data_IF_703525795535
#
_entry.id   IF_703525795535
#
_cell.length_a   1.000
_cell.length_b   1.000
_cell.length_c   1.000
_cell.angle_alpha   90.00
_cell.angle_beta   90.00
_cell.angle_gamma   90.00
#
_symmetry.space_group_name_H-M   'P 1'
#
loop_
_entity.id
_entity.type
_entity.pdbx_description
1 polymer ?
#
# COMPACT_ATOMS: atom_id res chain seq x y z
N UNK A 1 -4.97 -9.16 -11.93
CA UNK A 1 -5.03 -9.64 -10.46
C UNK A 1 -4.38 -8.78 -9.62
N UNK A 2 -3.66 -8.21 -9.70
CA UNK A 2 -3.60 -7.18 -8.67
C UNK A 2 -4.49 -6.19 -7.83
N UNK A 3 -5.39 -5.98 -8.78
CA UNK A 3 -6.89 -5.39 -8.16
C UNK A 3 -7.18 -5.75 -6.92
N UNK A 4 -7.43 -7.38 -6.88
CA UNK A 4 -8.05 -8.07 -6.60
C UNK A 4 -7.57 -8.74 -5.36
N UNK A 5 -6.58 -7.98 -4.78
CA UNK A 5 -5.07 -8.19 -4.20
C UNK A 5 -6.09 -8.95 -2.45
N UNK A 6 -6.93 -8.28 -1.76
CA UNK A 6 -7.03 -8.20 -0.38
C UNK A 6 -8.27 -9.58 -0.58
N UNK A 7 -8.82 -9.61 -1.72
CA UNK A 7 -9.89 -10.79 -2.08
C UNK A 7 -9.23 -12.39 -1.80
N UNK A 8 -8.22 -12.20 -2.57
CA UNK A 8 -7.36 -13.24 -3.35
C UNK A 8 -6.62 -13.71 -2.08
N UNK A 9 -6.05 -12.67 -0.81
CA UNK A 9 -5.60 -13.07 -0.07
C UNK A 9 -6.36 -13.47 1.27
N UNK A 10 -7.05 -12.82 1.22
CA UNK A 10 -8.78 -13.35 1.99
C UNK A 10 -9.40 -14.82 1.58
N UNK A 11 -9.01 -15.48 0.47
CA UNK A 11 -9.56 -16.53 0.03
C UNK A 11 -8.88 -17.67 0.27
N UNK A 12 -7.27 -17.25 0.71
CA UNK A 12 -6.47 -18.11 0.64
C UNK A 12 -5.73 -18.37 1.99
N UNK A 13 -6.51 -17.30 2.94
CA UNK A 13 -6.90 -17.69 4.56
C UNK A 13 -8.22 -17.60 5.12
N UNK A 14 -8.58 -18.58 4.87
CA UNK A 14 -10.36 -18.91 5.06
C UNK A 14 -10.61 -18.72 6.94
N UNK A 15 -9.22 -19.11 7.50
CA UNK A 15 -9.03 -18.99 9.14
C UNK A 15 -8.96 -17.62 9.38
N UNK A 16 -9.29 -16.45 8.90
CA UNK A 16 -9.12 -15.37 9.53
C UNK A 16 -10.37 -15.12 10.27
N UNK A 17 -10.47 -14.92 11.27
CA UNK A 17 -12.00 -14.53 11.84
C UNK A 17 -12.99 -12.97 10.86
N UNK A 18 -14.37 -12.88 10.68
CA UNK A 18 -15.08 -12.02 10.37
C UNK A 18 -15.32 -11.14 11.66
N UNK A 19 -15.00 -9.86 11.34
CA UNK A 19 -15.46 -8.66 12.26
C UNK A 19 -16.76 -8.51 12.44
N UNK A 20 -17.24 -9.31 13.59
CA UNK A 20 -18.22 -8.30 14.08
C UNK A 20 -18.95 -6.90 15.38
N UNK A 21 -17.67 -6.79 15.23
CA UNK A 21 -17.52 -5.87 16.43
C UNK A 21 -17.13 -4.67 15.51
N UNK A 22 -18.12 -3.24 16.40
CA UNK A 22 -17.74 -1.96 15.38
C UNK A 22 -15.85 -1.67 15.57
N UNK A 23 -15.73 -0.46 15.14
CA UNK A 23 -14.61 -0.32 14.87
C UNK A 23 -13.75 0.39 15.94
N UNK A 24 -14.42 0.85 17.00
CA UNK A 24 -14.32 1.52 18.64
C UNK A 24 -13.97 0.43 19.44
N UNK A 25 -14.97 -0.84 19.22
CA UNK A 25 -14.46 -2.12 20.07
C UNK A 25 -12.88 -3.02 19.51
N UNK A 26 -13.33 -2.50 18.05
CA UNK A 26 -12.12 -3.68 17.28
C UNK A 26 -10.37 -2.43 17.83
N UNK A 27 -10.35 -1.26 18.02
CA UNK A 27 -9.35 -0.08 17.96
C UNK A 27 -9.23 -0.23 19.79
N UNK A 28 -10.17 -0.65 21.30
CA UNK A 28 -9.89 -1.08 21.92
C UNK A 28 -9.59 -2.14 21.95
N UNK A 29 -9.75 -3.32 21.25
CA UNK A 29 -9.12 -4.83 21.85
C UNK A 29 -7.65 -4.77 20.96
N UNK A 30 -7.30 -4.07 20.12
CA UNK A 30 -5.92 -4.16 19.78
C UNK A 30 -4.97 -3.58 20.39
N UNK A 31 -5.32 -2.26 21.11
CA UNK A 31 -4.89 -1.18 22.16
C UNK A 31 -4.50 -2.11 23.51
N UNK A 32 -5.23 -2.62 23.95
CA UNK A 32 -4.79 -3.57 24.89
C UNK A 32 -3.97 -4.78 24.91
N UNK A 33 -3.83 -5.68 24.19
CA UNK A 33 -2.90 -6.39 23.21
C UNK A 33 -1.43 -5.80 22.99
N UNK A 34 -1.71 -4.73 22.48
CA UNK A 34 -0.48 -3.51 22.17
C UNK A 34 0.25 -2.86 23.42
N UNK A 35 -0.74 -2.48 24.24
CA UNK A 35 0.34 -2.57 25.95
C UNK A 35 0.42 -3.44 26.62
N UNK A 36 0.30 -4.94 26.26
CA UNK A 36 0.93 -6.03 26.56
C UNK A 36 1.81 -6.46 26.25
N UNK A 37 2.00 -6.97 24.90
CA UNK A 37 2.89 -7.01 24.04
C UNK A 37 3.75 -6.32 23.51
N UNK A 38 3.72 -5.16 23.70
CA UNK A 38 5.11 -3.90 23.19
C UNK A 38 4.85 -2.20 23.84
N UNK A 39 4.53 -2.41 24.93
CA UNK A 39 4.32 -1.48 25.93
C UNK A 39 5.80 -0.23 25.77
N UNK A 40 6.69 -0.68 25.47
CA UNK A 40 8.09 -0.11 25.76
C UNK A 40 8.30 0.49 23.68
N UNK A 41 7.39 0.32 22.69
CA UNK A 41 7.52 0.74 21.58
C UNK A 41 7.33 2.35 21.86
N UNK A 42 8.37 2.56 20.36
CA UNK A 42 8.14 4.10 20.05
C UNK A 42 6.81 4.76 19.31
N UNK A 43 6.40 3.52 18.69
CA UNK A 43 4.61 3.57 17.86
C UNK A 43 4.39 2.35 17.83
N UNK A 44 2.73 2.45 17.84
CA UNK A 44 1.61 1.52 17.57
C UNK A 44 1.45 1.92 16.50
N UNK A 45 1.29 1.02 15.41
CA UNK A 45 0.24 1.48 14.16
C UNK A 45 -0.84 0.16 13.82
N UNK A 46 -2.00 0.98 14.01
CA UNK A 46 -3.47 -0.13 14.39
C UNK A 46 -4.14 -0.08 12.93
N UNK A 47 -3.68 -1.36 12.08
CA UNK A 47 -5.41 -1.51 10.51
C UNK A 47 -6.39 -2.07 11.14
N UNK A 48 -7.44 -1.25 11.47
CA UNK A 48 -8.77 -1.63 11.44
C UNK A 48 -9.68 -2.60 10.66
N UNK A 49 -10.59 -3.26 10.62
CA UNK A 49 -11.08 -4.28 9.80
C UNK A 49 -12.09 -3.13 9.05
N UNK A 50 -12.02 -3.49 7.59
CA UNK A 50 -12.81 -2.88 6.72
C UNK A 50 -14.02 -4.15 5.85
N UNK A 51 -14.55 -3.44 4.81
CA UNK A 51 -15.46 -4.18 4.01
C UNK A 51 -14.64 -5.07 3.26
N UNK A 52 -12.75 -5.10 2.68
CA UNK A 52 -12.55 -5.41 2.20
C UNK A 52 -11.42 -6.43 2.69
N UNK A 53 -10.65 -6.07 3.84
CA UNK A 53 -9.93 -7.06 4.66
C UNK A 53 -10.95 -6.76 6.49
N UNK A 54 -11.18 -8.14 6.48
CA UNK A 54 -11.78 -8.19 7.89
C UNK A 54 -10.61 -8.04 8.99
N UNK A 55 -9.29 -8.60 8.60
CA UNK A 55 -8.33 -8.95 9.69
C UNK A 55 -7.75 -7.09 10.36
N UNK A 56 -8.12 -6.93 11.70
CA UNK A 56 -6.93 -6.37 12.00
C UNK A 56 -5.64 -6.91 12.41
N UNK A 57 -4.84 -5.51 12.02
CA UNK A 57 -3.67 -6.06 11.89
C UNK A 57 -3.12 -4.59 12.83
N UNK A 58 -1.91 -4.86 13.48
CA UNK A 58 -0.69 -4.31 14.28
C UNK A 58 0.70 -4.31 13.58
N UNK A 59 1.35 -3.13 13.85
CA UNK A 59 2.69 -3.14 13.78
C UNK A 59 3.34 -1.94 14.62
N UNK A 60 4.41 -2.20 15.23
CA UNK A 60 4.86 -1.39 16.16
C UNK A 60 6.12 -1.40 15.53
N UNK A 61 7.02 -0.19 16.22
CA UNK A 61 8.62 0.05 16.46
C UNK A 61 8.82 0.10 17.75
N UNK A 62 10.06 -0.81 17.87
CA UNK A 62 11.07 -0.86 18.85
C UNK A 62 11.69 0.08 18.57
N UNK A 63 12.44 0.81 20.40
CA UNK A 63 13.38 1.94 20.10
C UNK A 63 14.91 1.45 19.58
N UNK A 64 15.63 2.11 19.47
CA UNK A 64 16.87 1.73 18.73
C UNK A 64 17.17 0.83 20.21
N UNK A 65 17.33 1.46 21.30
CA UNK A 65 18.13 0.37 22.52
C UNK A 65 17.75 -0.82 22.63
N UNK A 66 16.52 -1.55 22.48
CA UNK A 66 16.30 -2.84 22.02
C UNK A 66 16.35 -3.37 21.06
N UNK A 67 17.40 -3.08 20.12
CA UNK A 67 17.68 -3.39 18.60
C UNK A 67 18.60 -4.63 19.12
N UNK A 68 18.72 -5.71 18.78
CA UNK A 68 19.89 -5.96 18.97
C UNK A 68 21.12 -5.57 17.98
N UNK A 69 22.43 -5.47 18.13
CA UNK A 69 22.98 -4.81 17.39
C UNK A 69 23.77 -5.85 15.79
N UNK A 70 23.73 -5.50 14.96
CA UNK A 70 23.72 -6.59 13.97
C UNK A 70 25.01 -7.32 14.45
N UNK A 71 24.94 -8.75 14.03
CA UNK A 71 26.78 -9.75 14.33
C UNK A 71 27.46 -9.40 13.11
N UNK A 72 28.68 -9.47 13.60
CA UNK A 72 29.56 -9.10 12.55
C UNK A 72 30.01 -9.14 11.20
N UNK A 73 29.85 -8.41 10.56
CA UNK A 73 29.74 -8.85 9.13
C UNK A 73 28.05 -8.80 8.42
N UNK A 74 27.26 -8.63 9.23
CA UNK A 74 25.85 -8.42 8.69
C UNK A 74 25.06 -7.07 8.69
N UNK A 75 24.65 -7.15 7.27
CA UNK A 75 24.20 -5.40 7.02
C UNK A 75 22.77 -5.34 7.74
N UNK A 76 22.22 -4.78 8.02
CA UNK A 76 21.17 -4.17 9.11
C UNK A 76 20.37 -4.46 7.78
N UNK A 77 19.40 -5.29 8.44
CA UNK A 77 18.34 -5.73 7.73
C UNK A 77 17.18 -4.83 8.22
N UNK A 78 16.32 -4.36 7.28
CA UNK A 78 15.46 -3.18 7.60
C UNK A 78 14.38 -3.36 8.36
N UNK A 79 14.17 -4.71 8.35
CA UNK A 79 13.03 -5.67 8.94
C UNK A 79 13.52 -6.63 10.01
N UNK A 80 14.89 -6.75 10.07
CA UNK A 80 15.63 -8.11 10.86
C UNK A 80 16.02 -8.02 12.27
N UNK A 81 15.83 -6.91 12.93
CA UNK A 81 16.60 -6.89 14.20
C UNK A 81 15.91 -6.74 15.46
N UNK A 82 14.71 -6.82 15.41
CA UNK A 82 13.68 -6.89 16.19
C UNK A 82 13.23 -4.92 16.48
N UNK A 83 13.37 -4.30 15.63
CA UNK A 83 13.00 -3.01 15.49
C UNK A 83 12.08 -2.79 15.22
N UNK A 84 11.31 -3.42 14.40
CA UNK A 84 9.83 -4.04 14.15
C UNK A 84 8.93 -5.03 14.54
N UNK A 85 7.66 -5.15 15.04
CA UNK A 85 7.13 -6.20 14.71
C UNK A 85 5.67 -5.85 14.25
N UNK A 86 4.91 -7.42 14.29
CA UNK A 86 3.62 -7.65 13.46
C UNK A 86 2.59 -8.33 14.53
N UNK A 87 1.70 -8.24 14.41
CA UNK A 87 0.60 -8.97 14.59
C UNK A 87 -0.96 -8.97 13.92
N UNK A 88 -1.13 -10.25 13.78
CA UNK A 88 -3.10 -9.85 13.36
C UNK A 88 -3.63 -10.84 13.92
N UNK A 89 -4.61 -9.80 14.58
CA UNK A 89 -5.56 -10.24 15.45
C UNK A 89 -6.85 -10.41 14.73
N UNK A 90 -7.92 -11.25 15.70
CA UNK A 90 -9.23 -10.92 15.85
C UNK A 90 -9.69 -9.94 16.29
N UNK A 91 -10.75 -9.11 15.64
CA UNK A 91 -11.13 -7.80 15.76
C UNK A 91 -12.28 -8.34 16.76
N UNK A 92 -12.58 -9.14 17.03
CA UNK A 92 -13.90 -9.96 18.23
C UNK A 92 -13.05 -9.71 19.59
N UNK A 93 -12.16 -10.65 19.79
CA UNK A 93 -11.61 -11.23 20.84
C UNK A 93 -10.19 -10.11 21.36
N UNK A 94 -9.60 -9.80 20.14
CA UNK A 94 -8.40 -8.63 20.44
C UNK A 94 -6.94 -9.88 20.58
N UNK A 95 -7.39 -11.51 20.23
CA UNK A 95 -6.46 -12.22 20.71
C UNK A 95 -5.60 -12.44 19.42
N UNK A 96 -4.22 -12.77 19.27
CA UNK A 96 -3.09 -13.43 18.49
C UNK A 96 -3.95 -14.28 17.45
N UNK A 97 -4.26 -14.67 16.22
CA UNK A 97 -4.42 -15.42 15.14
C UNK A 97 -3.28 -15.50 14.18
N UNK A 98 -2.64 -16.77 14.21
CA UNK A 98 -2.31 -16.93 13.68
C UNK A 98 -2.65 -17.75 12.17
N UNK A 99 -2.35 -17.13 10.54
CA UNK A 99 -2.81 -17.47 9.48
C UNK A 99 -1.88 -17.88 9.14
N UNK A 100 -2.16 -19.04 8.14
CA UNK A 100 -0.88 -19.85 7.34
C UNK A 100 -0.13 -18.57 6.30
N UNK A 101 0.91 -19.13 6.42
CA UNK A 101 1.54 -18.18 5.30
C UNK A 101 1.47 -18.18 4.26
N UNK A 102 1.24 -17.03 3.11
CA UNK A 102 0.68 -17.43 1.86
C UNK A 102 1.12 -15.77 1.47
N UNK A 103 1.37 -15.65 0.53
CA UNK A 103 1.71 -14.73 -0.42
C UNK A 103 0.10 -14.06 -1.03
N UNK A 104 -0.52 -14.66 -1.48
CA UNK A 104 -2.08 -14.07 -1.65
C UNK A 104 -1.84 -13.40 -2.66
N UNK A 105 -2.72 -12.60 -2.64
CA UNK A 105 -2.80 -11.63 -3.82
C UNK A 105 -1.39 -10.35 -4.06
N UNK A 106 -0.51 -10.47 -2.64
CA UNK A 106 0.80 -10.09 -2.66
C UNK A 106 1.80 -10.23 -3.49
N UNK A 107 1.42 -11.94 -4.13
CA UNK A 107 1.93 -12.17 -5.35
C UNK A 107 2.16 -11.98 -6.60
N UNK A 108 0.78 -11.44 -6.99
CA UNK A 108 0.19 -10.71 -8.51
C UNK A 108 1.09 -9.39 -8.32
N UNK A 109 1.26 -8.50 -6.67
CA UNK A 109 0.96 -7.07 -6.74
C UNK A 109 2.34 -7.07 -6.70
N UNK A 110 3.56 -8.15 -6.38
CA UNK A 110 4.91 -7.82 -6.39
C UNK A 110 5.43 -8.71 -8.07
N UNK A 111 4.60 -9.57 -8.34
CA UNK A 111 5.16 -10.15 -9.34
C UNK A 111 5.20 -8.87 -10.75
N UNK A 112 3.50 -7.60 -10.67
CA UNK A 112 3.80 -6.49 -11.88
C UNK A 112 5.09 -5.65 -11.70
N UNK A 113 5.65 -5.45 -10.57
CA UNK A 113 6.79 -4.78 -10.98
C UNK A 113 8.15 -4.81 -10.49
N UNK A 114 8.21 -5.83 -9.72
CA UNK A 114 9.19 -6.75 -8.87
C UNK A 114 10.44 -7.57 -9.68
N UNK A 115 8.99 -8.11 -10.54
CA UNK A 115 9.35 -10.01 -11.06
C UNK A 115 10.27 -10.78 -10.01
N UNK A 116 9.46 -11.66 -9.92
CA UNK A 116 10.05 -12.58 -8.54
C UNK A 116 10.95 -13.36 -8.51
N UNK A 117 11.78 -13.68 -9.59
CA UNK A 117 12.97 -14.28 -10.34
C UNK A 117 14.27 -13.11 -10.15
N UNK A 118 13.98 -11.93 -10.54
CA UNK A 118 14.82 -11.19 -10.57
C UNK A 118 15.44 -10.21 -9.45
N UNK A 119 16.57 -9.52 -9.40
CA UNK A 119 16.53 -8.75 -8.07
C UNK A 119 15.85 -7.13 -8.49
N UNK A 120 15.15 -6.49 -7.35
CA UNK A 120 13.94 -5.89 -7.05
C UNK A 120 14.18 -4.67 -8.22
N UNK A 121 15.44 -4.06 -7.97
CA UNK A 121 16.02 -2.66 -9.04
C UNK A 121 16.23 -2.87 -10.28
N UNK A 122 16.79 -4.09 -10.81
CA UNK A 122 16.34 -4.49 -11.75
C UNK A 122 15.13 -4.52 -12.68
N UNK A 123 14.66 -5.59 -12.03
CA UNK A 123 13.13 -5.60 -12.62
C UNK A 123 12.45 -4.62 -12.75
N UNK A 124 12.49 -3.35 -11.94
CA UNK A 124 12.07 -2.09 -12.15
C UNK A 124 12.36 -1.26 -12.91
N UNK A 125 13.73 -1.32 -13.41
CA UNK A 125 14.02 -0.77 -14.80
C UNK A 125 13.63 -1.34 -15.61
N UNK A 126 13.25 -2.96 -16.00
CA UNK A 126 12.99 -3.40 -17.07
C UNK A 126 11.17 -3.28 -17.74
N UNK A 127 10.17 -3.23 -16.54
CA UNK A 127 9.25 -2.91 -16.29
C UNK A 127 8.88 -1.58 -17.07
N UNK A 128 10.04 -0.48 -16.26
CA UNK A 128 9.66 0.76 -16.85
C UNK A 128 9.81 1.22 -17.62
N UNK A 129 10.90 0.18 -18.02
CA UNK A 129 11.36 0.29 -20.01
C UNK A 129 10.33 -0.06 -20.98
N UNK A 130 9.85 -1.34 -20.68
CA UNK A 130 8.61 -1.64 -21.06
C UNK A 130 7.58 -0.82 -21.36
N UNK A 131 7.36 -0.46 -20.05
CA UNK A 131 5.99 1.06 -19.54
C UNK A 131 6.35 2.32 -20.66
N UNK A 132 7.60 2.72 -20.52
CA UNK A 132 7.63 3.57 -21.38
C UNK A 132 7.23 3.79 -23.12
N UNK A 133 8.21 2.12 -23.10
CA UNK A 133 7.89 1.85 -24.68
C UNK A 133 6.69 2.15 -25.17
N UNK A 134 6.00 1.09 -24.31
CA UNK A 134 4.68 1.19 -24.16
C UNK A 134 3.41 2.22 -24.85
N UNK A 135 4.06 3.14 -23.85
CA UNK A 135 3.25 5.06 -23.72
C UNK A 135 3.69 5.23 -25.06
N UNK A 136 4.95 5.40 -25.46
CA UNK A 136 5.01 6.00 -26.88
C UNK A 136 4.58 5.23 -28.15
N UNK A 137 4.35 4.04 -27.79
CA UNK A 137 3.54 3.21 -28.96
C UNK A 137 2.38 3.54 -28.99
N UNK A 138 1.83 3.32 -27.89
CA UNK A 138 0.45 3.92 -27.32
C UNK A 138 0.04 5.48 -28.31
N UNK A 139 0.94 6.65 -27.66
CA UNK A 139 0.70 8.36 -28.56
C UNK A 139 0.86 7.83 -29.75
N UNK A 140 2.25 7.18 -30.70
CA UNK A 140 2.16 7.18 -31.84
C UNK A 140 0.93 6.29 -32.63
N UNK A 141 0.68 5.34 -31.98
CA UNK A 141 -0.28 4.86 -32.36
C UNK A 141 -1.80 5.57 -32.63
N UNK A 142 -2.25 6.59 -31.58
CA UNK A 142 -2.76 7.33 -31.42
C UNK A 142 -2.91 8.89 -32.56
N UNK A 143 -1.51 8.91 -32.70
CA UNK A 143 -1.54 9.71 -33.50
C UNK A 143 -1.72 9.48 -34.98
N UNK A 144 -0.78 8.29 -35.41
CA UNK A 144 -0.91 7.44 -36.47
C UNK A 144 -2.08 7.40 -37.69
N UNK A 145 -3.18 6.69 -36.39
CA UNK A 145 -4.37 5.95 -36.73
C UNK A 145 -5.76 7.05 -37.02
N UNK A 146 -5.70 7.64 -37.70
CA UNK A 146 -6.39 9.16 -37.69
C UNK A 146 -7.44 8.51 -37.86
N UNK A 147 -8.07 7.53 -38.35
CA UNK A 147 -9.60 7.04 -38.64
C UNK A 147 -10.04 5.96 -37.15
N UNK A 148 -9.02 5.86 -35.96
CA UNK A 148 -9.48 5.32 -34.83
C UNK A 148 -10.44 5.05 -34.72
N UNK A 149 -11.01 6.04 -34.41
CA UNK A 149 -13.16 6.51 -33.89
C UNK A 149 -14.18 6.16 -34.70
N UNK A 150 -13.35 6.15 -36.38
CA UNK A 150 -14.77 6.22 -37.23
C UNK A 150 -14.69 4.24 -37.51
N UNK A 151 -12.93 3.78 -37.40
CA UNK A 151 -13.14 2.63 -37.60
C UNK A 151 -13.90 1.77 -36.66
N UNK A 152 -13.75 2.38 -35.26
CA UNK A 152 -14.58 1.96 -33.95
C UNK A 152 -15.60 1.47 -33.69
N UNK A 153 -16.43 2.62 -34.73
CA UNK A 153 -18.20 2.41 -35.20
C UNK A 153 -18.26 1.36 -36.20
N UNK A 154 -17.63 1.27 -36.82
CA UNK A 154 -17.54 0.21 -38.12
C UNK A 154 -17.09 -1.50 -37.92
N UNK A 155 -18.08 -2.07 -37.75
CA UNK A 155 -18.04 -3.31 -37.33
C UNK A 155 -18.74 -4.25 -38.64
N UNK A 156 -17.83 -4.87 -39.40
CA UNK A 156 -18.73 -5.99 -40.21
C UNK A 156 -18.63 -7.32 -40.07
N UNK A 157 -19.70 -7.72 -39.67
CA UNK A 157 -19.83 -9.10 -39.52
C UNK A 157 -19.62 -9.91 -40.89
N UNK A 158 -18.92 -11.29 -40.61
CA UNK A 158 -19.07 -12.23 -41.89
C UNK A 158 -17.90 -12.10 -43.18
N UNK A 159 -17.38 -11.50 -42.99
CA UNK A 159 -16.23 -10.57 -44.08
C UNK A 159 -14.62 -11.69 -43.42
N UNK A 160 -14.47 -12.76 -42.64
CA UNK A 160 -13.62 -13.27 -42.49
C UNK A 160 -11.97 -12.60 -41.73
N UNK A 161 -11.39 -12.69 -42.71
CA UNK A 161 -9.73 -11.83 -42.64
C UNK A 161 -10.43 -10.30 -41.81
N UNK A 162 -11.34 -9.72 -42.48
CA UNK A 162 -11.63 -8.21 -42.23
C UNK A 162 -12.45 -8.25 -41.28
N UNK A 163 -13.00 -9.28 -40.57
CA UNK A 163 -13.85 -9.12 -39.32
C UNK A 163 -13.01 -9.11 -38.28
N UNK A 164 -11.70 -9.84 -38.14
CA UNK A 164 -10.63 -10.01 -37.02
C UNK A 164 -10.18 -8.51 -37.30
N UNK A 165 -9.98 -7.88 -38.34
CA UNK A 165 -9.69 -6.49 -37.97
C UNK A 165 -10.16 -5.37 -37.69
N UNK A 166 -11.38 -5.42 -38.24
CA UNK A 166 -12.51 -4.79 -37.23
C UNK A 166 -12.55 -5.14 -35.40
N UNK A 167 -12.43 -6.30 -35.56
CA UNK A 167 -12.17 -6.73 -33.96
C UNK A 167 -10.97 -6.30 -33.16
N UNK A 168 -10.32 -6.68 -33.88
CA UNK A 168 -8.64 -5.48 -33.50
C UNK A 168 -8.50 -4.47 -33.34
N UNK A 169 -9.52 -3.88 -33.88
CA UNK A 169 -9.76 -2.33 -34.01
C UNK A 169 -10.66 -1.93 -33.18
N UNK A 170 -11.96 -2.16 -32.73
CA UNK A 170 -12.84 -2.29 -31.85
C UNK A 170 -12.04 -2.34 -30.48
N UNK A 171 -11.54 -3.70 -30.21
CA UNK A 171 -10.85 -4.18 -28.81
C UNK A 171 -9.58 -3.35 -28.18
N UNK A 172 -9.04 -2.93 -29.30
CA UNK A 172 -7.95 -2.07 -29.17
C UNK A 172 -8.31 -0.39 -28.74
N UNK A 173 -9.09 -0.04 -29.43
CA UNK A 173 -9.95 1.71 -29.04
C UNK A 173 -10.53 1.18 -27.33
N UNK A 174 -11.59 -0.08 -27.17
CA UNK A 174 -11.97 -0.12 -25.96
C UNK A 174 -11.22 -0.14 -24.75
N UNK A 175 -9.95 -0.51 -24.97
CA UNK A 175 -9.39 -1.04 -23.96
C UNK A 175 -8.10 0.24 -23.87
N UNK A 176 -8.18 0.98 -25.40
CA UNK A 176 -6.92 2.33 -25.01
C UNK A 176 -7.05 3.20 -23.73
N UNK A 177 -8.25 3.60 -23.17
CA UNK A 177 -7.82 4.04 -22.01
C UNK A 177 -7.66 4.05 -20.85
N UNK A 178 -7.89 2.47 -20.33
CA UNK A 178 -7.17 1.70 -19.62
C UNK A 178 -5.39 1.43 -19.80
N UNK A 179 -5.65 1.24 -20.61
CA UNK A 179 -4.21 1.04 -21.22
C UNK A 179 -3.27 2.28 -21.11
N UNK A 180 -3.83 3.46 -21.71
CA UNK A 180 -2.97 4.49 -21.52
C UNK A 180 -2.87 5.21 -19.81
N UNK A 181 -3.68 5.22 -18.92
CA UNK A 181 -3.80 5.17 -17.91
C UNK A 181 -3.08 4.64 -17.28
N UNK A 182 -2.70 3.00 -17.35
CA UNK A 182 -2.37 1.94 -16.14
C UNK A 182 -0.70 1.92 -16.80
N UNK A 183 -0.07 2.34 -17.73
CA UNK A 183 1.03 2.63 -18.17
C UNK A 183 1.65 4.19 -17.68
N UNK A 184 0.98 5.42 -18.04
CA UNK A 184 1.25 6.26 -17.28
C UNK A 184 1.37 6.34 -15.75
N UNK A 185 0.39 5.68 -14.89
CA UNK A 185 0.24 5.79 -13.66
C UNK A 185 1.46 4.61 -12.81
N UNK A 186 1.45 3.53 -13.38
CA UNK A 186 2.76 2.63 -13.47
C UNK A 186 4.31 3.41 -13.47
N UNK A 187 4.75 4.64 -14.33
CA UNK A 187 5.93 5.04 -14.66
C UNK A 187 5.73 6.40 -13.93
N UNK A 188 5.01 7.17 -13.22
CA UNK A 188 4.87 8.08 -12.05
C UNK A 188 5.08 7.59 -11.07
N UNK A 189 4.73 6.29 -10.57
CA UNK A 189 4.60 5.36 -9.34
C UNK A 189 6.42 5.30 -9.36
N UNK A 190 7.10 4.99 -10.37
CA UNK A 190 8.79 5.22 -9.90
C UNK A 190 9.39 6.77 -10.57
N UNK A 191 8.46 7.25 -10.74
CA UNK A 191 9.52 8.87 -11.53
C UNK A 191 10.97 8.84 -10.36
N UNK A 192 10.67 8.58 -9.46
CA UNK A 192 12.01 9.02 -8.21
C UNK A 192 12.96 7.67 -8.28
N UNK A 193 12.82 6.62 -8.99
CA UNK A 193 13.88 5.76 -9.38
C UNK A 193 14.63 6.33 -10.87
N UNK A 194 13.33 6.37 -11.83
CA UNK A 194 14.17 7.25 -13.04
C UNK A 194 15.10 8.36 -12.95
N UNK A 195 14.08 9.13 -12.57
CA UNK A 195 14.48 11.03 -12.58
C UNK A 195 14.96 11.25 -11.12
N UNK A 196 15.44 10.78 -10.50
CA UNK A 196 16.11 11.25 -9.26
C UNK A 196 16.83 12.32 -9.06
N UNK A 197 17.37 12.95 -10.25
CA UNK A 197 18.02 14.56 -10.74
C UNK A 197 17.04 15.43 -9.81
N UNK A 198 15.82 15.28 -10.18
CA UNK A 198 15.30 16.25 -9.60
C UNK A 198 15.09 16.47 -8.36
N UNK A 199 15.00 15.44 -7.57
CA UNK A 199 14.84 15.84 -6.25
C UNK A 199 16.38 16.27 -5.69
N UNK A 200 17.53 15.55 -6.30
CA UNK A 200 18.73 16.06 -6.52
C UNK A 200 19.13 17.51 -5.93
N UNK A 201 18.50 18.06 -6.95
CA UNK A 201 18.59 19.40 -7.77
C UNK A 201 17.93 20.44 -6.59
N UNK A 202 16.88 19.61 -6.23
CA UNK A 202 15.52 20.88 -5.54
C UNK A 202 16.09 20.42 -3.89
N UNK A 203 17.44 19.63 -3.45
CA UNK A 203 17.20 19.20 -1.88
C UNK A 203 18.70 18.79 -2.09
N UNK A 204 19.71 19.92 -2.61
CA UNK A 204 21.42 19.10 -2.57
C UNK A 204 21.74 18.49 -1.55
N UNK A 205 21.25 18.96 -0.25
CA UNK A 205 22.21 18.24 1.12
C UNK A 205 21.54 17.46 1.93
N UNK A 206 19.61 17.42 1.47
CA UNK A 206 18.76 16.38 2.22
C UNK A 206 17.43 15.94 1.19
N UNK A 207 17.74 14.91 0.70
CA UNK A 207 17.10 14.51 -0.25
C UNK A 207 15.94 13.96 0.58
N UNK A 208 15.92 13.58 1.85
CA UNK A 208 15.06 12.91 3.29
C UNK A 208 14.07 13.80 3.42
N UNK A 209 14.40 15.03 3.55
CA UNK A 209 13.36 16.57 3.58
C UNK A 209 12.70 16.60 2.75
N UNK A 210 12.87 15.95 1.11
CA UNK A 210 11.67 15.80 0.10
C UNK A 210 10.76 15.10 0.40
N UNK A 211 10.84 14.24 0.83
CA UNK A 211 9.84 13.15 1.33
C UNK A 211 9.16 13.24 2.36
N UNK A 212 9.97 13.95 3.53
CA UNK A 212 8.91 14.36 4.44
C UNK A 212 8.17 15.46 4.51
N UNK A 213 8.70 16.96 3.37
CA UNK A 213 7.38 18.01 2.62
C UNK A 213 6.60 17.29 1.84
N UNK A 214 6.90 16.35 1.05
CA UNK A 214 5.71 15.86 -0.62
C UNK A 214 5.21 14.85 0.06
N UNK A 215 5.18 13.56 1.00
CA UNK A 215 4.42 12.64 1.18
C UNK A 215 3.89 13.29 2.79
N UNK A 216 4.18 14.45 3.60
CA UNK A 216 4.02 14.97 4.67
C UNK A 216 3.26 13.56 5.77
N UNK A 217 4.08 13.06 5.84
CA UNK A 217 4.31 11.92 7.34
C UNK A 217 3.17 12.14 8.22
N UNK A 218 2.28 11.72 8.65
CA UNK A 218 1.80 12.17 10.02
C UNK A 218 2.30 12.71 10.27
N UNK A 219 2.49 14.67 11.04
CA UNK A 219 3.70 14.62 11.49
C UNK A 219 4.27 14.12 12.55
N UNK A 220 5.02 12.94 12.45
CA UNK A 220 5.61 12.63 13.72
C UNK A 220 5.54 13.41 14.95
N UNK A 221 5.08 13.24 16.13
CA UNK A 221 4.78 14.20 17.37
C UNK A 221 5.75 14.73 17.44
N UNK A 222 6.64 15.27 17.05
CA UNK A 222 8.62 15.70 17.73
C UNK A 222 7.95 16.57 18.89
N UNK A 223 7.99 16.01 20.11
CA UNK A 223 8.43 16.83 21.54
C UNK A 223 7.72 15.99 22.74
N UNK A 224 8.27 16.22 23.59
CA UNK A 224 7.71 15.36 24.98
C UNK A 224 6.44 15.76 25.04
N UNK A 225 5.50 14.78 25.85
CA UNK A 225 4.14 15.03 25.74
C UNK A 225 3.89 15.73 26.40
N UNK A 226 3.44 17.48 25.92
CA UNK A 226 3.32 18.66 26.43
C UNK A 226 1.82 18.23 27.89
N UNK A 227 2.13 18.02 29.02
CA UNK A 227 1.11 17.85 30.24
C UNK A 227 0.68 16.49 30.37
N UNK A 228 0.39 16.35 31.09
CA UNK A 228 -0.59 14.51 32.02
C UNK A 228 -1.91 15.08 31.62
N UNK A 229 -2.23 15.18 30.17
CA UNK A 229 -3.49 14.98 29.65
C UNK A 229 -4.24 13.45 30.13
N UNK A 230 -4.85 13.29 30.76
CA UNK A 230 -5.85 11.96 30.77
C UNK A 230 -5.77 11.07 29.29
N UNK A 231 -5.20 10.24 29.32
CA UNK A 231 -5.24 9.27 27.99
C UNK A 231 -7.08 9.86 27.30
N UNK A 232 -7.53 9.84 26.65
CA UNK A 232 -8.58 9.79 25.73
C UNK A 232 -9.04 8.81 25.59
N UNK A 233 -10.49 8.05 25.92
CA UNK A 233 -11.04 6.88 25.60
C UNK A 233 -10.51 6.54 23.59
N UNK A 234 -10.25 5.98 23.05
CA UNK A 234 -9.71 5.63 21.47
C UNK A 234 -11.49 6.33 20.98
N UNK A 235 -12.23 5.50 21.39
CA UNK A 235 -13.49 5.28 21.25
C UNK A 235 -13.76 7.15 20.77
N UNK A 236 -13.94 8.07 21.80
CA UNK A 236 -14.15 9.68 21.57
C UNK A 236 -13.05 9.86 19.87
N UNK A 237 -11.91 9.77 20.20
CA UNK A 237 -10.96 10.19 19.19
C UNK A 237 -11.91 9.45 17.62
N UNK A 238 -12.09 8.32 17.73
CA UNK A 238 -12.68 7.52 16.28
C UNK A 238 -13.76 8.51 15.98
N UNK A 239 -15.08 8.68 17.00
CA UNK A 239 -16.67 9.25 16.73
C UNK A 239 -16.02 11.09 16.58
N UNK A 240 -14.68 11.59 16.82
CA UNK A 240 -14.55 12.98 16.93
C UNK A 240 -14.05 12.78 15.20
N UNK A 241 -12.82 12.12 14.82
CA UNK A 241 -12.52 11.45 13.57
C UNK A 241 -13.74 11.17 12.25
N UNK A 242 -15.02 10.35 12.97
CA UNK A 242 -16.07 10.37 11.87
C UNK A 242 -16.48 11.85 11.97
N UNK A 243 -16.94 12.44 12.69
CA UNK A 243 -17.75 13.35 12.82
C UNK A 243 -17.28 14.62 11.61
N UNK A 244 -15.43 14.75 12.15
CA UNK A 244 -14.82 15.78 11.02
C UNK A 244 -14.97 15.38 9.15
N UNK A 245 -15.05 13.72 9.57
CA UNK A 245 -15.06 13.27 8.01
C UNK A 245 -16.37 12.82 7.24
N UNK A 246 -17.55 13.20 8.06
CA UNK A 246 -18.99 13.52 7.65
C UNK A 246 -19.29 11.35 7.39
N UNK A 247 -18.70 10.90 8.43
CA UNK A 247 -19.34 9.56 8.76
C UNK A 247 -18.86 8.50 7.99
N UNK A 248 -17.24 8.85 7.02
CA UNK A 248 -16.12 7.87 6.86
C UNK A 248 -15.84 7.32 7.52
N UNK A 249 -15.51 5.63 7.78
CA UNK A 249 -15.05 5.07 8.34
C UNK A 249 -13.68 5.13 8.62
N UNK A 250 -13.23 5.13 9.77
CA UNK A 250 -11.61 4.98 10.30
C UNK A 250 -10.85 3.82 9.81
N UNK A 251 -10.48 3.84 9.03
CA UNK A 251 -9.26 2.97 8.45
C UNK A 251 -8.32 2.22 9.62
N UNK A 252 -8.01 2.71 10.75
CA UNK A 252 -6.77 2.45 11.11
C UNK A 252 -6.00 4.25 11.77
N UNK A 253 -5.39 4.05 13.18
CA UNK A 253 -4.61 5.02 13.83
C UNK A 253 -3.25 4.96 14.34
N UNK A 254 -2.62 5.29 14.60
CA UNK A 254 -1.22 5.62 14.84
C UNK A 254 -1.01 6.33 16.53
N UNK A 255 -0.56 5.22 17.01
CA UNK A 255 -0.20 5.83 18.71
C UNK A 255 1.68 6.44 18.85
N UNK A 256 2.19 7.56 19.00
CA UNK A 256 3.37 7.70 19.20
C UNK A 256 3.72 7.12 20.95
N UNK A 257 4.96 7.25 20.96
CA UNK A 257 5.32 7.08 22.54
C UNK A 257 3.77 6.66 23.53
N UNK A 258 3.28 5.54 23.71
CA UNK A 258 2.31 4.71 24.45
C UNK A 258 2.87 4.46 25.57
N UNK A 259 4.29 4.44 25.92
CA UNK A 259 4.94 4.63 27.51
C UNK A 259 4.69 4.98 27.82
N UNK A 260 5.35 6.59 27.12
CA UNK A 260 5.20 8.20 28.33
C UNK A 260 4.47 9.16 29.33
N UNK A 261 3.62 7.79 29.67
CA UNK A 261 2.53 8.35 30.52
C UNK A 261 3.28 8.81 31.99
#
# INVERSE_FOLDING_TARGET
ASYYREEISRWMRPELPRSTVGAGQAAANALAFLRQKAPQAESWNVSLPDARNPAMRTFWRNPESMVKPPAEGEKRRRRGGGRFGDATLDPNTGREVSARETRGGDFFYRLHFDLHYIPVIWARWIVGFCAMFMLVAIVTGVITHKKIFKDFFTFRPEKGLRSWLDFHNVSAVMALPYHAMITYTGIVTLMFLYLPWGVKAAYPNDEEAFFNDAFARLAEVEGPAQGRAAPLPIQQLLDSARRQWKGAEVAGFVVYRPGAA
#
